data_IF_013422053627
#
_entry.id   IF_013422053627
#
_cell.length_a   1.000
_cell.length_b   1.000
_cell.length_c   1.000
_cell.angle_alpha   90.00
_cell.angle_beta   90.00
_cell.angle_gamma   90.00
#
_symmetry.space_group_name_H-M   'P 1'
#
loop_
_entity.id
_entity.type
_entity.pdbx_description
1 polymer ?
#
# COMPACT_ATOMS: atom_id res chain seq x y z
N UNK A 1 17.56 -3.32 2.21
CA UNK A 1 17.51 -2.63 3.50
C UNK A 1 15.97 -2.51 4.04
N UNK A 2 16.09 -3.01 4.94
CA UNK A 2 14.40 -2.35 5.29
C UNK A 2 14.83 -0.93 5.84
N UNK A 3 13.41 -0.10 5.73
CA UNK A 3 13.32 1.23 6.21
C UNK A 3 12.36 0.98 7.44
N UNK A 4 11.98 2.05 8.35
CA UNK A 4 11.42 1.69 9.71
C UNK A 4 11.34 3.14 9.76
N UNK A 5 10.24 3.62 10.68
CA UNK A 5 9.47 4.76 10.93
C UNK A 5 8.76 4.37 11.96
N UNK A 6 8.32 4.82 13.02
CA UNK A 6 7.44 4.70 14.37
C UNK A 6 6.05 3.87 13.34
N UNK A 7 6.41 2.39 13.60
CA UNK A 7 5.24 1.10 13.05
C UNK A 7 5.42 1.01 11.61
N UNK A 8 6.07 1.38 10.93
CA UNK A 8 5.90 1.49 9.21
C UNK A 8 7.12 1.11 9.04
N UNK A 9 7.31 -0.27 7.81
CA UNK A 9 8.71 -0.77 7.25
C UNK A 9 8.48 -1.05 6.08
N UNK A 10 9.17 -0.99 5.40
CA UNK A 10 9.37 -1.68 3.92
C UNK A 10 10.56 -2.53 4.05
N UNK A 11 10.00 -3.47 3.11
CA UNK A 11 11.09 -4.44 2.77
C UNK A 11 10.93 -5.35 1.79
N UNK A 12 11.85 -5.71 1.03
CA UNK A 12 11.92 -6.37 0.10
C UNK A 12 11.68 -7.76 -0.17
N UNK A 13 10.15 -8.09 -1.60
CA UNK A 13 9.93 -9.20 -1.20
C UNK A 13 8.84 -8.92 -0.58
N UNK A 14 8.05 -8.32 0.49
CA UNK A 14 6.55 -8.03 0.99
C UNK A 14 5.97 -6.93 0.51
N UNK A 15 5.22 -7.23 -0.60
CA UNK A 15 3.96 -5.74 -1.09
C UNK A 15 4.97 -5.61 -1.71
N UNK A 16 5.92 -5.58 -2.40
CA UNK A 16 6.86 -5.34 -3.46
C UNK A 16 7.27 -4.45 -2.73
N UNK A 17 7.94 -4.23 -1.38
CA UNK A 17 9.29 -3.06 -0.92
C UNK A 17 7.80 -2.01 -0.61
N UNK A 18 7.03 -2.38 -0.82
CA UNK A 18 6.06 -0.74 -0.42
C UNK A 18 5.68 -0.63 1.01
N UNK A 19 5.88 0.62 1.65
CA UNK A 19 5.53 0.65 3.29
C UNK A 19 4.32 0.08 3.78
N UNK A 20 4.53 -0.70 4.98
CA UNK A 20 3.41 -1.23 5.41
C UNK A 20 3.62 -1.10 6.97
N UNK A 21 2.21 -1.27 7.33
CA UNK A 21 2.30 -1.70 9.46
C UNK A 21 3.06 -2.87 9.66
N UNK A 22 4.24 -2.72 10.46
CA UNK A 22 5.09 -4.17 11.00
C UNK A 22 4.02 -4.92 11.54
N UNK A 23 4.75 -6.11 10.87
CA UNK A 23 4.10 -7.01 11.35
C UNK A 23 2.52 -7.32 10.74
N UNK A 24 2.70 -6.55 9.39
CA UNK A 24 1.16 -7.15 8.87
C UNK A 24 1.46 -6.56 7.46
N UNK A 25 0.72 -7.76 6.61
CA UNK A 25 0.71 -7.14 4.88
C UNK A 25 -0.28 -6.01 4.63
N UNK A 26 -0.11 -5.25 5.16
CA UNK A 26 -1.41 -3.90 5.45
C UNK A 26 -0.27 -2.95 4.61
N UNK A 27 -0.66 -2.10 3.26
CA UNK A 27 0.29 -1.05 3.10
C UNK A 27 -0.03 0.27 3.36
N UNK A 28 0.51 0.93 3.23
CA UNK A 28 0.33 2.74 4.27
C UNK A 28 -1.03 3.00 2.82
N UNK A 29 -0.68 2.72 1.46
CA UNK A 29 -1.52 3.34 0.50
C UNK A 29 -2.72 2.60 0.69
N UNK A 30 -3.10 1.02 1.39
CA UNK A 30 -4.46 0.50 1.26
C UNK A 30 -5.11 1.23 2.22
N UNK A 31 -4.61 1.67 3.58
CA UNK A 31 -4.67 2.49 4.65
C UNK A 31 -5.76 3.49 4.02
N UNK A 32 -4.85 4.47 3.51
CA UNK A 32 -5.27 5.60 3.03
C UNK A 32 -6.51 5.62 1.57
N UNK A 33 -6.61 4.37 1.17
CA UNK A 33 -7.15 4.82 0.18
C UNK A 33 -9.05 3.87 0.71
N UNK A 34 -8.53 3.14 1.98
CA UNK A 34 -10.00 2.65 2.32
C UNK A 34 -10.33 3.77 3.41
N UNK A 35 -9.65 4.29 4.58
CA UNK A 35 -10.07 5.57 5.33
C UNK A 35 -10.58 6.86 4.54
N UNK A 36 -9.21 7.74 3.80
CA UNK A 36 -9.51 8.65 3.67
C UNK A 36 -10.07 9.04 1.89
N UNK A 37 -10.24 8.04 1.35
CA UNK A 37 -10.73 7.69 0.07
C UNK A 37 -11.87 7.01 0.07
N UNK A 38 -11.72 6.09 0.87
CA UNK A 38 -13.52 5.42 1.30
C UNK A 38 -13.67 6.20 2.23
N UNK A 39 -15.05 4.92 3.19
CA UNK A 39 -15.83 5.76 3.86
C UNK A 39 -15.16 4.69 5.32
N UNK A 40 -14.31 4.44 5.44
CA UNK A 40 -14.15 3.12 6.97
C UNK A 40 -13.14 4.12 7.42
N UNK A 41 -14.12 3.97 8.54
CA UNK A 41 -13.29 4.72 9.83
C UNK A 41 -12.06 4.11 10.33
N UNK A 42 -11.22 4.64 10.99
CA UNK A 42 -9.82 4.10 11.38
C UNK A 42 -10.63 3.12 12.24
N UNK A 43 -11.26 3.61 12.88
CA UNK A 43 -11.48 1.91 13.98
C UNK A 43 -12.43 1.04 13.44
N UNK A 44 -13.32 1.56 12.10
CA UNK A 44 -13.58 0.26 11.71
C UNK A 44 -12.31 -0.59 10.91
N UNK A 45 -11.74 0.05 10.27
CA UNK A 45 -10.48 -0.54 9.44
C UNK A 45 -9.54 -1.38 10.92
N UNK A 46 -9.27 -0.82 11.79
CA UNK A 46 -8.55 -1.43 12.77
C UNK A 46 -9.50 -2.54 13.47
N UNK A 47 -10.84 -2.67 13.52
CA UNK A 47 -11.10 -3.98 13.79
C UNK A 47 -11.12 -5.05 12.79
N UNK A 48 -11.95 -4.37 11.77
CA UNK A 48 -11.91 -5.28 10.68
C UNK A 48 -10.19 -6.48 10.04
N UNK A 49 -9.14 -5.44 10.83
CA UNK A 49 -7.90 -6.26 10.80
C UNK A 49 -7.34 -7.14 11.49
N UNK A 50 -8.05 -6.71 12.68
CA UNK A 50 -6.99 -6.88 14.07
C UNK A 50 -5.81 -6.05 14.43
N UNK A 51 -6.14 -4.76 14.45
CA UNK A 51 -4.89 -3.74 14.21
C UNK A 51 -5.49 -2.94 16.04
N UNK A 52 -4.46 -2.06 16.19
CA UNK A 52 -4.75 -1.13 16.94
C UNK A 52 -5.09 -0.12 16.65
N UNK A 53 -6.22 0.99 16.28
CA UNK A 53 -6.42 1.96 15.96
C UNK A 53 -5.43 3.27 15.63
N UNK A 54 -4.30 2.90 17.21
CA UNK A 54 -3.00 3.80 16.69
C UNK A 54 -2.05 3.90 15.49
N UNK A 55 -1.85 2.29 15.15
CA UNK A 55 -1.46 1.77 13.84
C UNK A 55 -2.14 2.55 12.77
N UNK A 56 -3.46 3.04 12.86
CA UNK A 56 -3.78 3.23 11.31
C UNK A 56 -3.33 4.99 11.57
N UNK A 57 -3.59 5.47 12.08
CA UNK A 57 -3.17 7.21 12.45
C UNK A 57 -1.43 7.20 12.08
N UNK A 58 -0.93 6.40 12.30
CA UNK A 58 0.27 6.34 12.45
C UNK A 58 0.73 6.22 10.30
N UNK A 59 -0.13 5.39 9.98
CA UNK A 59 0.18 4.68 8.74
C UNK A 59 -0.50 6.08 7.58
N UNK A 60 -1.87 6.85 8.34
CA UNK A 60 -2.28 7.80 7.68
C UNK A 60 -0.97 8.98 7.66
N UNK A 61 -0.65 9.39 8.82
CA UNK A 61 0.72 10.45 9.33
C UNK A 61 1.84 9.61 7.63
N UNK A 62 2.24 8.88 7.85
CA UNK A 62 3.04 8.20 7.33
C UNK A 62 2.94 8.61 5.67
N UNK A 63 1.70 8.25 5.15
CA UNK A 63 1.13 8.80 3.71
C UNK A 63 1.38 10.31 3.75
N UNK A 64 0.50 10.96 4.53
CA UNK A 64 0.94 12.38 4.13
C UNK A 64 2.58 13.18 4.18
N UNK A 65 2.94 12.17 5.46
CA UNK A 65 4.55 12.79 5.66
C UNK A 65 5.85 12.86 3.90
N UNK A 66 4.93 11.55 3.11
CA UNK A 66 5.68 11.07 2.13
C UNK A 66 5.17 11.56 1.06
N UNK A 67 4.54 12.31 0.85
CA UNK A 67 3.95 12.43 -0.97
C UNK A 67 4.60 11.86 -1.89
N UNK A 68 5.98 12.22 -2.09
CA UNK A 68 6.58 11.76 -2.91
C UNK A 68 7.07 10.27 -3.08
N UNK A 69 7.09 9.65 -2.07
CA UNK A 69 6.91 7.96 -2.01
C UNK A 69 5.80 7.43 -2.20
N UNK A 70 4.74 8.20 -1.75
CA UNK A 70 3.36 7.63 -1.87
C UNK A 70 3.06 7.57 -3.67
N UNK A 71 3.76 8.56 -4.32
CA UNK A 71 3.09 8.82 -5.75
C UNK A 71 4.09 8.10 -6.19
N UNK A 72 5.23 7.60 -6.10
CA UNK A 72 6.06 6.41 -6.79
C UNK A 72 5.67 5.23 -6.58
N UNK A 73 4.80 4.58 -5.10
CA UNK A 73 4.29 3.37 -5.21
C UNK A 73 2.73 3.32 -6.02
N UNK A 74 2.27 4.45 -6.37
CA UNK A 74 0.75 4.52 -7.02
C UNK A 74 1.80 3.97 -8.44
N UNK A 75 2.28 5.00 -9.09
CA UNK A 75 3.55 5.15 -10.72
C UNK A 75 3.50 3.64 -10.36
N UNK A 76 3.87 2.46 -9.80
CA UNK A 76 4.85 1.43 -9.96
C UNK A 76 3.44 0.50 -9.48
N UNK A 77 2.26 0.73 -9.04
CA UNK A 77 1.65 -0.24 -9.49
C UNK A 77 0.69 -0.30 -10.45
N UNK A 78 0.50 1.40 -11.21
CA UNK A 78 0.06 1.31 -12.34
C UNK A 78 0.67 0.25 -13.37
N UNK A 79 2.11 0.80 -13.13
CA UNK A 79 2.97 -0.21 -14.23
C UNK A 79 2.90 -1.70 -14.39
N UNK A 80 2.47 -1.95 -13.33
CA UNK A 80 2.57 -3.36 -12.82
C UNK A 80 1.15 -3.55 -13.34
N UNK A 81 0.35 -3.27 -13.76
CA UNK A 81 -1.01 -3.25 -13.76
C UNK A 81 -1.19 -3.29 -15.19
N UNK A 82 -0.39 -2.19 -16.01
CA UNK A 82 -0.67 -2.22 -17.26
C UNK A 82 0.41 -2.87 -18.04
N UNK A 83 1.59 -3.64 -17.46
CA UNK A 83 2.46 -4.72 -17.77
C UNK A 83 1.79 -6.41 -18.10
N UNK A 84 1.04 -6.36 -16.90
CA UNK A 84 0.04 -7.38 -17.00
C UNK A 84 -1.11 -7.93 -17.62
N UNK A 85 -1.74 -6.08 -18.28
CA UNK A 85 -3.08 -6.18 -18.82
C UNK A 85 -2.35 -6.63 -20.09
N UNK A 86 -1.16 -5.66 -20.78
CA UNK A 86 -0.48 -5.91 -21.95
C UNK A 86 -0.36 -7.79 -22.33
N UNK A 87 0.03 -7.99 -20.80
CA UNK A 87 1.10 -10.06 -21.38
C UNK A 87 -0.78 -10.54 -21.52
N UNK A 88 -2.14 -10.61 -20.46
CA UNK A 88 -3.20 -10.49 -20.87
C UNK A 88 -3.60 -10.83 -21.97
N UNK A 89 -3.52 -9.50 -22.66
CA UNK A 89 -4.15 -9.07 -24.16
C UNK A 89 -3.30 -9.67 -25.12
N UNK A 90 -2.06 -9.56 -24.72
CA UNK A 90 -0.75 -9.83 -26.01
C UNK A 90 -1.31 -10.61 -27.05
N UNK A 91 -1.39 -10.35 -27.91
CA UNK A 91 -1.70 -10.97 -29.47
C UNK A 91 -0.74 -12.29 -29.80
N UNK A 92 -0.56 -12.96 -28.59
CA UNK A 92 0.07 -13.99 -28.83
C UNK A 92 0.02 -14.94 -30.16
N UNK A 93 -1.26 -14.90 -29.99
CA UNK A 93 -1.65 -16.23 -31.04
C UNK A 93 -1.60 -15.06 -32.28
N UNK A 94 -1.54 -13.76 -32.28
CA UNK A 94 -2.08 -13.54 -33.36
C UNK A 94 -0.66 -14.15 -34.13
N UNK A 95 -0.84 -14.65 -34.97
CA UNK A 95 -0.05 -15.14 -35.69
C UNK A 95 -0.27 -15.39 -36.67
#
# INVERSE_FOLDING_TARGET
>A
MAQRAAGIVSEEGVLNGEPRIEGHRIGVLQVHEEVERGDVSPRAFADRYGLEVAAIYRALAYYHEHPAEMEAVRKRRRERVDDAREEAFAPEDAE
#
